data_IF_039620228639
#
_entry.id   IF_039620228639
#
_cell.length_a   1.000
_cell.length_b   1.000
_cell.length_c   1.000
_cell.angle_alpha   90.00
_cell.angle_beta   90.00
_cell.angle_gamma   90.00
#
_symmetry.space_group_name_H-M   'P 1'
#
loop_
_entity.id
_entity.type
_entity.pdbx_description
1 polymer ?
#
# COMPACT_ATOMS: atom_id res chain seq x y z
N UNK A 1 37.07 28.26 -3.30
CA UNK A 1 36.72 27.23 -2.93
C UNK A 1 34.85 27.19 -2.36
N UNK A 2 34.34 27.79 -2.88
CA UNK A 2 32.66 27.74 -2.31
C UNK A 2 32.33 26.84 -2.14
N UNK A 3 32.17 26.55 -0.59
CA UNK A 3 30.90 25.31 -0.19
C UNK A 3 29.82 25.44 -0.57
N UNK A 4 28.90 24.89 -1.48
CA UNK A 4 28.07 25.02 -2.17
C UNK A 4 26.67 24.94 -0.88
N UNK A 5 25.64 25.95 -0.25
CA UNK A 5 24.96 25.61 0.63
C UNK A 5 24.21 24.26 0.89
N UNK A 6 24.58 23.47 2.14
CA UNK A 6 23.90 22.33 2.46
C UNK A 6 22.17 21.97 1.81
N UNK A 7 22.03 21.23 0.89
CA UNK A 7 20.47 20.79 0.57
C UNK A 7 20.56 19.81 1.64
N UNK A 8 19.57 20.00 2.71
CA UNK A 8 18.79 19.70 3.68
C UNK A 8 18.24 18.20 3.17
N UNK A 9 18.95 17.27 2.57
CA UNK A 9 18.78 15.46 2.30
C UNK A 9 17.23 14.92 3.20
N UNK A 10 16.32 15.29 2.55
CA UNK A 10 15.19 14.69 3.39
C UNK A 10 15.01 13.41 2.89
N UNK A 11 15.49 12.09 3.61
CA UNK A 11 15.39 11.19 2.53
C UNK A 11 14.09 10.79 2.23
N UNK A 12 13.67 10.02 1.13
CA UNK A 12 11.69 9.66 1.02
C UNK A 12 12.27 8.24 -0.01
N UNK A 13 11.22 7.46 0.24
CA UNK A 13 10.58 6.39 -0.84
C UNK A 13 9.58 6.45 -1.39
N UNK A 14 9.53 5.51 -2.79
CA UNK A 14 7.90 5.26 -2.89
C UNK A 14 7.56 3.84 -3.00
N UNK A 15 7.11 3.34 -2.73
CA UNK A 15 6.84 2.01 -2.20
C UNK A 15 4.98 1.88 -3.14
N UNK A 16 4.93 1.02 -4.11
CA UNK A 16 3.62 0.66 -4.58
C UNK A 16 2.80 -0.19 -3.81
N UNK A 17 1.72 -0.26 -3.24
CA UNK A 17 0.66 -0.78 -2.78
C UNK A 17 -0.26 -1.37 -3.54
N UNK A 18 0.21 -2.95 -3.91
CA UNK A 18 -0.82 -3.72 -4.67
C UNK A 18 -1.95 -4.36 -3.91
N UNK A 19 -2.86 -4.17 -4.88
CA UNK A 19 -3.79 -5.01 -4.63
C UNK A 19 -4.05 -6.19 -4.17
N UNK A 20 -4.68 -6.77 -3.24
CA UNK A 20 -4.67 -8.25 -2.74
C UNK A 20 -3.44 -8.85 -2.48
N UNK A 21 -2.74 -7.62 -1.79
CA UNK A 21 -1.23 -8.07 -1.21
C UNK A 21 -1.42 -7.94 0.26
N UNK A 22 -0.93 -8.46 1.12
CA UNK A 22 -0.65 -8.10 2.70
C UNK A 22 -0.87 -6.51 3.63
N UNK A 23 -0.32 -6.43 2.40
CA UNK A 23 -0.10 -4.57 2.23
C UNK A 23 -1.08 -3.77 3.03
N UNK A 24 -2.57 -3.78 3.31
CA UNK A 24 -3.73 -3.92 4.10
C UNK A 24 -4.00 -3.99 5.72
N UNK A 25 -2.59 -4.50 6.46
CA UNK A 25 -2.33 -4.85 7.94
C UNK A 25 -0.95 -4.26 7.77
N UNK A 26 -0.27 -4.48 7.33
CA UNK A 26 1.47 -3.92 6.59
C UNK A 26 2.10 -3.44 6.18
N UNK A 27 2.53 -2.72 6.08
CA UNK A 27 3.74 -2.25 5.32
C UNK A 27 5.30 -2.22 5.56
N UNK A 28 5.94 -3.04 4.85
CA UNK A 28 7.24 -3.33 5.40
C UNK A 28 8.08 -2.01 4.39
N UNK A 29 9.31 -1.36 5.54
CA UNK A 29 9.67 -0.31 4.06
C UNK A 29 10.81 -0.79 3.47
N UNK A 30 11.35 -0.14 2.51
CA UNK A 30 12.00 -0.75 1.54
C UNK A 30 13.32 -1.19 2.20
N UNK A 31 14.06 -2.43 1.73
CA UNK A 31 15.27 -2.62 2.26
C UNK A 31 16.18 -1.66 2.01
N UNK A 32 16.36 -1.10 0.84
CA UNK A 32 17.39 0.15 0.73
C UNK A 32 17.27 1.12 1.88
N UNK A 33 16.02 1.50 1.63
CA UNK A 33 15.81 2.73 2.90
C UNK A 33 15.80 2.32 4.16
N UNK A 34 16.23 1.13 4.40
CA UNK A 34 16.34 0.89 5.97
C UNK A 34 17.64 0.75 6.19
N UNK A 35 18.35 0.23 5.27
CA UNK A 35 19.64 0.08 5.15
C UNK A 35 20.61 1.15 5.49
N UNK A 36 19.99 2.45 4.46
CA UNK A 36 20.81 3.42 4.38
C UNK A 36 20.39 5.01 5.20
N UNK A 37 18.86 4.55 6.07
CA UNK A 37 18.63 5.81 6.84
C UNK A 37 18.00 5.15 8.09
N UNK A 38 17.26 3.71 8.50
CA UNK A 38 16.63 2.98 9.53
C UNK A 38 18.11 2.33 10.36
N UNK A 39 19.48 2.62 10.41
CA UNK A 39 20.51 1.65 10.09
C UNK A 39 20.42 0.85 12.06
N UNK A 40 20.14 1.73 13.13
CA UNK A 40 20.47 1.17 14.27
C UNK A 40 18.62 0.74 14.52
N UNK A 41 18.87 -0.06 15.53
CA UNK A 41 17.85 -1.06 15.69
C UNK A 41 16.76 -0.25 17.00
N UNK A 42 16.94 1.51 17.60
CA UNK A 42 16.17 1.95 17.40
C UNK A 42 15.37 2.74 16.83
N UNK A 43 15.77 2.84 15.72
CA UNK A 43 14.92 3.38 14.44
C UNK A 43 13.76 2.39 13.59
N UNK A 44 14.38 0.68 14.23
CA UNK A 44 13.56 0.10 13.47
C UNK A 44 11.92 -0.45 14.25
N UNK A 45 11.92 0.35 15.21
CA UNK A 45 10.49 0.24 16.30
C UNK A 45 10.33 1.69 17.01
N UNK A 46 9.14 2.16 16.90
CA UNK A 46 8.32 3.53 17.11
C UNK A 46 7.24 3.54 16.51
N UNK A 47 6.54 5.02 16.81
CA UNK A 47 5.74 5.86 16.21
C UNK A 47 6.06 6.61 15.12
N UNK A 48 5.76 6.20 13.76
CA UNK A 48 5.65 7.10 13.29
C UNK A 48 4.58 7.81 12.70
N UNK A 49 4.22 9.12 12.38
CA UNK A 49 3.49 9.79 11.81
C UNK A 49 2.93 10.08 10.32
N UNK A 50 1.98 9.37 9.57
CA UNK A 50 1.43 9.73 8.53
C UNK A 50 0.73 10.71 8.56
N UNK A 51 0.92 12.05 7.54
CA UNK A 51 0.27 13.51 7.36
C UNK A 51 -0.05 13.07 6.08
N UNK A 52 -1.57 13.59 5.64
CA UNK A 52 -2.38 13.84 4.62
C UNK A 52 -2.80 15.50 4.81
N UNK A 53 -3.27 16.13 4.09
CA UNK A 53 -3.25 18.03 4.01
C UNK A 53 -4.20 17.95 5.31
N UNK A 54 -5.39 17.27 5.48
CA UNK A 54 -6.44 17.31 6.72
C UNK A 54 -6.27 16.75 7.74
N UNK A 55 -5.71 15.26 7.75
CA UNK A 55 -5.15 14.30 8.61
C UNK A 55 -4.11 13.82 8.72
N UNK A 56 -3.92 13.48 10.45
CA UNK A 56 -2.71 12.29 11.19
C UNK A 56 -2.87 11.19 11.03
N UNK A 57 -2.25 10.49 11.41
CA UNK A 57 -1.97 8.83 12.06
C UNK A 57 -1.01 8.48 12.54
N UNK A 58 -1.23 8.37 13.55
CA UNK A 58 -0.06 7.71 14.70
C UNK A 58 -0.15 5.68 14.06
N UNK A 59 0.80 5.34 13.69
CA UNK A 59 1.61 4.20 12.99
C UNK A 59 2.25 3.81 14.10
N UNK A 60 2.30 2.55 14.23
CA UNK A 60 3.24 1.75 15.35
C UNK A 60 4.60 1.27 13.77
N UNK A 61 5.97 1.39 13.94
CA UNK A 61 6.60 0.90 13.37
C UNK A 61 7.63 0.09 14.45
N UNK A 62 7.59 -1.41 13.64
CA UNK A 62 7.86 -2.60 14.30
C UNK A 62 8.71 -3.33 13.38
N UNK A 63 9.85 -3.56 13.73
CA UNK A 63 10.83 -4.37 12.27
C UNK A 63 10.76 -4.05 11.08
N UNK A 64 11.09 -2.05 11.17
CA UNK A 64 10.96 -1.86 9.98
C UNK A 64 9.28 -1.89 9.07
N UNK A 65 8.31 -2.22 9.94
CA UNK A 65 7.08 -1.95 9.29
C UNK A 65 6.33 -1.70 9.91
N UNK A 66 5.57 -0.92 9.06
CA UNK A 66 4.12 0.07 9.81
C UNK A 66 2.60 -1.16 9.46
N UNK A 67 2.76 -1.22 10.78
CA UNK A 67 1.68 -2.31 11.73
C UNK A 67 0.46 -1.80 12.53
N UNK A 68 0.06 -1.88 13.61
CA UNK A 68 -0.72 -1.11 14.34
C UNK A 68 -1.10 0.31 13.77
N UNK A 69 -2.42 0.80 13.44
CA UNK A 69 -3.06 2.21 12.69
C UNK A 69 -2.47 2.06 11.30
N UNK A 70 -1.75 1.69 10.72
CA UNK A 70 -1.53 1.63 9.53
C UNK A 70 -2.99 1.35 8.72
N UNK A 71 -3.95 -0.08 8.67
CA UNK A 71 -4.61 -0.22 8.11
C UNK A 71 -6.00 0.87 8.02
N UNK A 72 -5.58 1.84 8.87
CA UNK A 72 -6.74 3.15 9.20
C UNK A 72 -6.37 4.41 8.24
N UNK A 73 -5.03 4.16 8.30
CA UNK A 73 -4.25 5.32 6.75
C UNK A 73 -4.55 4.70 5.38
N UNK A 74 -4.69 3.05 5.14
CA UNK A 74 -4.66 2.36 3.94
C UNK A 74 -6.61 2.76 3.57
N UNK A 75 -7.07 2.49 4.29
CA UNK A 75 -8.52 2.65 4.34
C UNK A 75 -8.73 4.00 3.97
N UNK A 76 -8.41 4.64 4.63
CA UNK A 76 -8.78 6.16 4.27
C UNK A 76 -8.34 6.95 2.96
N UNK A 77 -7.50 5.91 1.93
CA UNK A 77 -6.97 6.51 0.74
C UNK A 77 -7.56 5.43 -0.27
N UNK A 78 -8.79 5.56 -0.03
CA UNK A 78 -9.39 3.75 -0.79
C UNK A 78 -8.34 3.08 -1.89
N UNK A 79 -6.80 2.92 -1.09
CA UNK A 79 -6.47 2.13 -1.95
C UNK A 79 -6.62 0.41 -1.89
N UNK A 80 -7.80 0.24 -1.21
CA UNK A 80 -8.89 -0.61 -2.18
C UNK A 80 -9.00 -0.73 -3.04
N UNK A 81 -8.37 -1.39 -4.34
CA UNK A 81 -8.87 -1.54 -5.52
C UNK A 81 -10.19 -1.92 -5.67
N UNK A 82 -10.81 -1.12 -6.26
CA UNK A 82 -12.38 -1.38 -6.26
C UNK A 82 -12.77 -2.93 -6.30
N UNK A 83 -13.75 -3.27 -5.37
CA UNK A 83 -13.63 -4.50 -5.67
C UNK A 83 -14.71 -4.46 -6.85
N UNK A 84 -14.64 -4.85 -7.86
CA UNK A 84 -14.89 -5.27 -9.13
C UNK A 84 -16.56 -5.38 -8.84
N UNK A 85 -17.08 -4.53 -9.37
CA UNK A 85 -18.45 -4.59 -8.97
C UNK A 85 -18.70 -6.76 -9.15
N UNK A 86 -19.34 -7.40 -8.40
CA UNK A 86 -19.55 -8.80 -8.59
C UNK A 86 -20.13 -8.62 -9.89
N UNK A 87 -19.81 -9.20 -10.89
CA UNK A 87 -20.42 -9.68 -12.01
C UNK A 87 -21.78 -10.71 -11.73
N UNK A 88 -23.27 -9.39 -11.00
CA UNK A 88 -24.42 -10.12 -11.09
C UNK A 88 -24.68 -10.82 -12.42
N UNK A 89 -24.39 -11.87 -12.25
CA UNK A 89 -25.04 -12.85 -13.57
C UNK A 89 -26.09 -12.65 -14.41
N UNK A 90 -26.14 -11.43 -15.20
CA UNK A 90 -27.44 -11.43 -15.70
C UNK A 90 -27.79 -12.51 -16.24
N UNK A 91 -28.86 -13.48 -15.07
CA UNK A 91 -29.92 -14.10 -15.77
C UNK A 91 -30.68 -14.00 -16.50
N UNK A 92 -30.02 -14.19 -18.08
CA UNK A 92 -30.63 -14.56 -18.75
C UNK A 92 -30.02 -14.57 -19.92
N UNK A 93 -28.73 -15.32 -20.58
CA UNK A 93 -27.98 -15.39 -21.61
C UNK A 93 -28.53 -17.40 -21.69
N UNK A 94 -29.95 -17.16 -22.30
CA UNK A 94 -29.98 -18.83 -22.68
C UNK A 94 -29.06 -18.99 -24.24
N UNK A 95 -27.82 -19.85 -23.77
CA UNK A 95 -27.35 -20.66 -25.17
C UNK A 95 -27.79 -21.40 -25.40
N UNK A 96 -28.93 -21.49 -26.04
CA UNK A 96 -29.37 -22.14 -27.42
C UNK A 96 -28.46 -22.92 -28.75
N UNK A 97 -27.47 -24.23 -27.76
CA UNK A 97 -27.52 -24.57 -28.91
C UNK A 97 -28.03 -25.52 -29.98
N UNK A 98 -27.96 -24.96 -31.00
CA UNK A 98 -28.26 -25.67 -32.01
C UNK A 98 -28.20 -27.16 -32.58
N UNK A 99 -28.87 -28.08 -32.15
CA UNK A 99 -28.35 -29.24 -32.72
C UNK A 99 -28.55 -29.59 -34.12
N UNK A 100 -27.33 -29.82 -34.96
CA UNK A 100 -27.50 -29.95 -35.88
C UNK A 100 -27.57 -31.50 -36.57
N UNK A 101 -28.77 -31.91 -36.29
CA UNK A 101 -28.92 -33.49 -36.29
C UNK A 101 -28.93 -33.20 -37.73
N UNK A 102 -28.04 -34.22 -38.77
CA UNK A 102 -27.83 -34.59 -40.44
C UNK A 102 -28.34 -36.37 -39.95
N UNK A 103 -29.68 -36.37 -40.51
CA UNK A 103 -29.47 -37.68 -41.86
C UNK A 103 -29.95 -37.41 -43.32
#
# INVERSE_FOLDING_TARGET
MERTESSSYKPHFFQPILPGSSSEHVLPIPKAFQRDYLVNGEDSNGIAILKSPLKSWKVKLNDFKLTEGWAAFFKAHDLIEYPLPKLIPDHESKMHYGEQMGV
#
